data_IF_402284781574
#
_entry.id   IF_402284781574
#
_cell.length_a   1.000
_cell.length_b   1.000
_cell.length_c   1.000
_cell.angle_alpha   90.00
_cell.angle_beta   90.00
_cell.angle_gamma   90.00
#
_symmetry.space_group_name_H-M   'P 1'
#
loop_
_entity.id
_entity.type
_entity.pdbx_description
1 polymer ?
#
# COMPACT_ATOMS: atom_id res chain seq x y z
N UNK A 1 1.34 7.53 -19.14
CA UNK A 1 1.38 8.96 -18.88
C UNK A 1 0.77 9.75 -17.35
N UNK A 2 1.60 10.61 -16.71
CA UNK A 2 1.08 11.32 -15.62
C UNK A 2 0.20 12.04 -16.13
N UNK A 3 -0.86 11.86 -15.16
CA UNK A 3 -2.26 12.70 -15.27
C UNK A 3 -1.97 13.57 -15.03
N UNK A 4 -2.58 15.04 -16.10
CA UNK A 4 -2.21 16.28 -16.07
C UNK A 4 -3.37 17.07 -14.43
N UNK A 5 -2.61 16.86 -13.25
CA UNK A 5 -3.14 17.25 -12.15
C UNK A 5 -2.66 18.81 -12.37
N UNK A 6 -3.40 19.72 -11.85
CA UNK A 6 -3.12 21.34 -11.47
C UNK A 6 -2.89 21.51 -10.22
N UNK A 7 -2.12 21.63 -10.06
CA UNK A 7 -1.26 22.14 -8.45
C UNK A 7 -1.92 23.44 -7.92
N UNK A 8 -2.43 23.76 -6.79
CA UNK A 8 -2.59 25.50 -6.74
C UNK A 8 -1.21 26.18 -6.55
N UNK A 9 -1.31 27.23 -6.87
CA UNK A 9 0.12 28.19 -7.04
C UNK A 9 0.83 28.22 -5.61
N UNK A 10 -0.07 28.21 -4.63
CA UNK A 10 0.55 28.76 -3.62
C UNK A 10 0.97 27.44 -2.60
N UNK A 11 1.24 26.29 -3.59
CA UNK A 11 2.11 24.91 -2.79
C UNK A 11 3.54 25.36 -3.27
N UNK A 12 3.79 26.09 -4.45
CA UNK A 12 5.50 26.53 -4.89
C UNK A 12 5.91 27.07 -3.78
N UNK A 13 5.57 28.05 -2.65
CA UNK A 13 5.61 28.72 -1.78
C UNK A 13 5.91 28.03 -0.26
N UNK A 14 5.53 26.73 -0.44
CA UNK A 14 5.68 25.81 0.82
C UNK A 14 6.99 24.83 0.75
N UNK A 15 8.00 25.14 1.76
CA UNK A 15 8.93 24.43 1.78
C UNK A 15 8.13 22.55 2.53
N UNK A 16 7.86 22.05 1.25
CA UNK A 16 7.21 20.78 2.21
C UNK A 16 8.43 19.56 2.39
N UNK A 17 8.30 18.42 3.07
CA UNK A 17 9.00 17.41 3.11
C UNK A 17 8.42 15.88 2.45
N UNK A 18 8.84 15.13 2.36
CA UNK A 18 7.65 13.63 1.74
C UNK A 18 8.46 12.68 2.92
N UNK A 19 7.51 11.65 3.42
CA UNK A 19 7.84 10.47 4.06
C UNK A 19 7.09 9.30 3.29
N UNK A 20 7.41 8.26 3.17
CA UNK A 20 6.95 6.86 2.87
C UNK A 20 7.89 5.70 3.99
N UNK A 21 7.00 4.67 3.82
CA UNK A 21 7.61 3.79 4.22
C UNK A 21 8.40 2.98 4.00
N UNK A 22 8.40 2.71 2.60
CA UNK A 22 10.06 1.90 1.73
C UNK A 22 9.59 2.11 0.22
N UNK A 23 10.31 2.38 -0.52
CA UNK A 23 10.46 1.77 -2.04
C UNK A 23 10.94 0.76 -3.13
N UNK A 24 9.96 -0.22 -2.64
CA UNK A 24 10.32 -1.42 -3.38
C UNK A 24 9.88 -1.67 -4.65
N UNK A 25 8.62 -1.18 -4.98
CA UNK A 25 8.10 -1.31 -6.36
C UNK A 25 7.04 -0.32 -6.35
N UNK A 26 6.18 -0.13 -7.76
CA UNK A 26 5.29 1.03 -7.74
C UNK A 26 4.04 -0.05 -7.70
N UNK A 27 3.35 0.45 -6.38
CA UNK A 27 1.70 -0.21 -5.82
C UNK A 27 1.20 0.78 -5.85
N UNK A 28 -0.16 1.08 -5.33
CA UNK A 28 -0.86 1.34 -4.73
C UNK A 28 -0.83 2.60 -3.86
N UNK A 29 0.21 2.47 -2.99
CA UNK A 29 0.82 3.30 -1.90
C UNK A 29 1.81 4.39 -2.80
N UNK A 30 2.68 3.61 -3.54
CA UNK A 30 3.65 4.56 -4.67
C UNK A 30 3.09 5.42 -5.31
N UNK A 31 1.77 4.97 -6.36
CA UNK A 31 0.95 5.56 -7.37
C UNK A 31 0.44 7.12 -6.23
N UNK A 32 0.39 6.83 -5.32
CA UNK A 32 -0.49 8.04 -4.66
C UNK A 32 0.74 9.12 -4.23
N UNK A 33 1.66 8.75 -4.11
CA UNK A 33 3.40 9.57 -3.43
C UNK A 33 4.12 10.25 -4.97
N UNK A 34 3.81 9.21 -5.83
CA UNK A 34 3.91 9.50 -6.98
C UNK A 34 3.20 11.32 -7.76
N UNK A 35 2.03 11.33 -7.49
CA UNK A 35 1.34 12.38 -7.35
C UNK A 35 1.93 13.10 -6.33
N UNK A 36 1.75 13.09 -4.91
CA UNK A 36 2.11 13.60 -4.14
C UNK A 36 3.46 14.42 -4.63
N UNK A 37 4.21 13.93 -5.18
CA UNK A 37 5.93 14.07 -5.33
C UNK A 37 5.61 15.00 -6.67
N UNK A 38 5.15 14.72 -7.39
CA UNK A 38 4.88 16.13 -8.61
C UNK A 38 4.10 17.14 -8.21
N UNK A 39 3.28 16.94 -6.86
CA UNK A 39 3.21 18.28 -6.78
C UNK A 39 4.15 18.82 -5.71
N UNK A 40 4.98 18.60 -5.10
CA UNK A 40 6.19 19.52 -4.38
C UNK A 40 7.69 18.59 -5.15
N UNK A 41 7.90 19.17 -6.49
CA UNK A 41 9.03 18.81 -7.24
C UNK A 41 10.15 18.67 -6.02
N UNK A 42 10.35 19.86 -4.99
CA UNK A 42 11.79 19.93 -4.58
C UNK A 42 11.88 19.53 -3.31
N UNK A 43 10.63 18.85 -2.70
CA UNK A 43 10.41 18.12 -1.68
C UNK A 43 11.58 16.86 -0.98
N UNK A 44 12.71 17.36 -0.71
CA UNK A 44 13.30 15.14 0.16
C UNK A 44 12.01 14.63 0.41
N UNK A 45 13.15 13.67 0.23
CA UNK A 45 11.62 11.88 0.51
C UNK A 45 12.45 11.23 1.26
N UNK A 46 11.78 11.01 1.99
CA UNK A 46 12.47 10.59 3.63
C UNK A 46 11.64 9.28 3.37
N UNK A 47 12.43 7.64 3.77
CA UNK A 47 11.92 6.74 3.90
C UNK A 47 12.91 5.49 4.47
N UNK A 48 12.27 4.54 5.11
CA UNK A 48 13.06 3.41 5.82
C UNK A 48 14.33 2.68 4.53
N UNK A 49 13.58 2.58 3.39
CA UNK A 49 14.58 1.76 2.69
C UNK A 49 14.29 1.92 0.94
N UNK A 50 14.99 2.18 0.35
CA UNK A 50 14.84 2.02 -1.18
C UNK A 50 15.48 1.51 -2.02
N UNK A 51 14.75 0.37 -2.72
CA UNK A 51 15.33 -0.21 -4.11
C UNK A 51 15.93 0.42 -5.01
N UNK A 52 16.87 0.65 -5.65
CA UNK A 52 16.87 1.56 -7.03
C UNK A 52 16.33 1.00 -8.34
N UNK A 53 15.90 1.67 -9.37
CA UNK A 53 14.68 1.35 -10.30
C UNK A 53 13.51 0.61 -9.77
N UNK A 54 12.88 1.07 -8.69
CA UNK A 54 11.64 -0.06 -8.29
C UNK A 54 10.64 0.84 -8.25
N UNK A 55 10.76 2.12 -8.51
CA UNK A 55 9.73 3.07 -8.75
C UNK A 55 9.81 3.93 -9.59
N UNK A 56 8.98 5.06 -10.11
CA UNK A 56 8.91 5.95 -10.87
C UNK A 56 9.91 6.71 -10.93
N UNK A 57 10.67 7.60 -12.06
CA UNK A 57 11.73 8.89 -12.02
C UNK A 57 10.86 10.42 -10.98
N UNK A 58 9.46 10.33 -11.43
CA UNK A 58 8.96 11.35 -10.65
C UNK A 58 8.94 11.02 -8.99
N UNK A 59 9.15 9.94 -8.42
CA UNK A 59 9.18 9.90 -7.04
C UNK A 59 11.11 10.45 -6.88
N UNK A 60 12.05 9.75 -7.55
CA UNK A 60 13.24 9.48 -7.39
C UNK A 60 14.35 11.14 -7.74
N UNK A 61 13.76 11.61 -8.87
CA UNK A 61 13.64 12.82 -9.32
C UNK A 61 14.30 14.04 -7.87
N UNK A 62 14.55 13.42 -7.11
CA UNK A 62 15.37 14.61 -5.80
C UNK A 62 15.80 13.59 -4.74
N UNK A 63 16.22 14.71 -3.42
CA UNK A 63 17.13 13.63 -2.65
C UNK A 63 15.91 12.48 -1.85
N UNK A 64 16.70 12.11 -1.71
CA UNK A 64 16.24 10.31 -1.07
C UNK A 64 17.04 9.87 -0.07
N UNK A 65 16.59 10.11 1.08
CA UNK A 65 17.31 10.02 2.45
C UNK A 65 16.50 8.65 3.12
N UNK A 66 17.72 7.62 2.91
CA UNK A 66 17.32 6.49 3.41
C UNK A 66 17.48 6.21 5.10
N UNK A 67 17.41 5.10 5.52
CA UNK A 67 17.30 4.75 6.84
C UNK A 67 18.62 3.75 7.20
N UNK A 68 19.24 3.89 8.57
CA UNK A 68 20.66 2.86 8.61
C UNK A 68 20.46 1.44 7.85
N UNK A 69 18.70 1.01 7.73
CA UNK A 69 18.40 -0.30 7.17
C UNK A 69 18.72 -0.54 6.00
N UNK A 70 18.59 1.01 5.03
CA UNK A 70 19.75 0.54 3.53
C UNK A 70 20.66 -0.19 3.66
N UNK A 71 21.70 0.06 4.70
CA UNK A 71 23.27 -1.02 4.75
C UNK A 71 22.92 -2.02 5.19
N UNK A 72 22.01 -2.76 5.03
CA UNK A 72 21.52 -4.16 5.30
C UNK A 72 21.38 -5.33 4.38
N UNK A 73 22.44 -6.03 4.59
CA UNK A 73 22.10 -7.18 3.41
C UNK A 73 20.96 -7.88 2.33
N UNK A 74 20.91 -7.51 1.74
CA UNK A 74 19.52 -7.96 0.84
C UNK A 74 18.55 -7.23 1.26
N UNK A 75 18.25 -6.16 2.02
CA UNK A 75 17.28 -4.96 3.00
C UNK A 75 15.89 -5.43 1.65
N UNK A 76 16.15 -4.91 0.58
CA UNK A 76 14.75 -4.99 -0.35
C UNK A 76 14.06 -6.45 -0.01
N UNK A 77 14.75 -7.35 -0.08
CA UNK A 77 13.85 -8.59 0.09
C UNK A 77 13.27 -9.04 1.31
N UNK A 78 14.42 -8.22 2.77
CA UNK A 78 13.99 -9.48 3.94
C UNK A 78 13.89 -8.14 4.76
N UNK A 79 13.58 -6.83 4.41
CA UNK A 79 13.15 -5.77 5.49
C UNK A 79 12.32 -5.68 6.48
N UNK A 80 11.35 -7.07 6.06
CA UNK A 80 9.92 -7.45 6.69
C UNK A 80 10.71 -7.88 8.47
N UNK A 81 11.69 -8.34 8.45
CA UNK A 81 12.31 -9.40 9.84
C UNK A 81 12.75 -8.27 10.40
N UNK A 82 12.99 -7.07 9.43
CA UNK A 82 13.04 -6.02 10.51
C UNK A 82 12.26 -5.01 10.97
N UNK A 83 10.94 -5.49 11.10
CA UNK A 83 9.76 -4.78 11.69
C UNK A 83 10.37 -4.95 13.22
N UNK A 84 10.74 -4.79 13.95
CA UNK A 84 11.31 -4.67 15.44
C UNK A 84 12.26 -3.32 14.99
N UNK A 85 13.03 -3.40 14.27
CA UNK A 85 13.79 -2.30 14.60
C UNK A 85 13.38 -0.94 13.79
N UNK A 86 12.30 -1.09 13.45
CA UNK A 86 11.81 0.28 12.26
C UNK A 86 11.54 1.31 13.43
N UNK A 87 11.41 1.33 14.45
CA UNK A 87 11.55 2.91 15.76
C UNK A 87 12.55 3.37 15.91
N UNK A 88 13.78 2.40 15.72
CA UNK A 88 15.06 3.39 16.12
C UNK A 88 15.42 3.55 14.62
N UNK A 89 15.32 2.33 13.54
CA UNK A 89 15.63 2.91 12.10
C UNK A 89 14.81 4.36 11.38
N UNK A 90 13.70 4.61 11.89
CA UNK A 90 13.38 5.73 11.15
C UNK A 90 13.58 7.10 12.04
N UNK A 91 14.01 7.16 13.45
CA UNK A 91 15.17 7.84 14.23
C UNK A 91 16.41 8.34 13.36
N UNK A 92 16.83 7.31 12.72
CA UNK A 92 17.98 7.90 12.15
C UNK A 92 17.87 8.46 10.30
N UNK A 93 16.93 8.64 10.29
CA UNK A 93 16.47 10.03 9.06
C UNK A 93 16.71 11.16 9.56
N UNK A 94 17.11 11.65 10.38
CA UNK A 94 17.32 12.97 11.62
C UNK A 94 15.79 13.89 11.42
N UNK A 95 15.60 14.95 12.25
CA UNK A 95 14.58 15.88 11.56
C UNK A 95 13.84 16.31 10.17
N UNK A 96 12.80 15.94 9.67
CA UNK A 96 12.54 16.96 8.40
C UNK A 96 12.22 18.34 9.28
N UNK A 97 13.21 19.10 8.23
CA UNK A 97 13.16 20.18 8.65
C UNK A 97 12.36 21.03 7.59
N UNK A 98 11.31 21.06 7.58
CA UNK A 98 10.20 21.49 6.38
C UNK A 98 9.07 22.43 6.95
N UNK A 99 8.35 22.95 6.15
CA UNK A 99 6.92 24.08 6.90
C UNK A 99 5.74 22.86 7.23
N UNK A 100 5.96 21.74 5.74
CA UNK A 100 4.97 20.59 5.60
C UNK A 100 5.44 19.58 5.47
N UNK A 101 5.00 18.56 6.60
CA UNK A 101 5.46 16.99 5.93
C UNK A 101 4.43 16.17 5.83
N UNK A 102 4.23 15.65 4.35
CA UNK A 102 3.29 14.79 4.02
C UNK A 102 3.90 13.45 4.45
N UNK A 103 3.60 13.16 5.23
CA UNK A 103 3.59 11.12 5.38
C UNK A 103 2.24 10.03 4.74
N UNK A 104 3.10 9.61 3.50
CA UNK A 104 1.90 8.32 3.21
C UNK A 104 2.50 7.16 3.58
N UNK A 105 1.43 6.60 4.90
CA UNK A 105 1.77 5.64 6.02
C UNK A 105 1.05 4.48 5.78
N UNK A 106 1.61 3.36 6.01
CA UNK A 106 0.94 1.75 6.75
C UNK A 106 2.05 1.32 7.48
N UNK A 107 2.92 2.21 8.45
CA UNK A 107 3.62 1.59 8.98
C UNK A 107 4.61 2.64 9.91
N UNK A 108 5.63 3.12 8.99
CA UNK A 108 6.63 3.79 9.87
C UNK A 108 6.58 4.77 9.92
N UNK A 109 6.47 5.50 8.30
CA UNK A 109 6.98 6.94 8.16
C UNK A 109 6.07 8.14 8.91
N UNK A 110 5.20 7.45 9.35
CA UNK A 110 4.05 8.99 10.49
C UNK A 110 5.14 8.97 11.39
N UNK A 111 5.69 8.36 11.37
CA UNK A 111 6.97 8.60 12.81
C UNK A 111 8.17 8.91 12.83
N UNK A 112 8.20 10.00 11.30
CA UNK A 112 9.46 10.48 10.87
C UNK A 112 9.77 11.49 11.89
N UNK A 113 10.86 12.48 12.58
CA UNK A 113 11.26 12.83 13.26
C UNK A 113 11.04 14.17 12.24
N UNK A 114 10.05 15.74 12.86
CA UNK A 114 9.96 16.87 12.40
C UNK A 114 10.49 17.57 13.56
N UNK A 115 10.21 19.15 13.35
CA UNK A 115 10.56 20.42 14.08
C UNK A 115 9.43 20.33 14.82
N UNK A 116 9.11 21.45 16.01
CA UNK A 116 7.83 21.93 16.61
C UNK A 116 7.22 22.77 15.30
N UNK A 117 7.78 23.24 14.26
CA UNK A 117 7.34 24.02 13.19
C UNK A 117 6.70 23.57 11.86
N UNK A 118 6.67 22.50 11.98
CA UNK A 118 6.67 21.65 10.44
C UNK A 118 5.55 21.26 11.20
N UNK A 119 4.45 21.35 10.54
CA UNK A 119 3.19 21.11 10.27
C UNK A 119 3.08 19.53 9.59
N UNK A 120 2.56 18.63 10.40
CA UNK A 120 2.59 16.86 9.75
C UNK A 120 1.34 16.52 9.01
N UNK A 121 1.18 16.48 8.18
CA UNK A 121 0.14 15.67 7.25
C UNK A 121 0.47 14.53 7.21
N UNK A 122 -0.52 13.12 8.13
CA UNK A 122 -0.66 11.48 7.49
C UNK A 122 -1.77 11.26 6.51
N UNK A 123 -1.12 11.01 5.41
CA UNK A 123 -2.14 10.30 4.68
C UNK A 123 -2.11 8.73 4.84
N UNK A 124 -2.79 8.29 5.75
CA UNK A 124 -2.84 7.06 6.68
C UNK A 124 -3.33 6.11 5.07
N UNK A 125 -2.67 5.30 4.87
CA UNK A 125 -3.60 3.74 4.17
C UNK A 125 -3.90 2.82 5.10
N UNK A 126 -3.53 2.62 6.37
CA UNK A 126 -3.85 2.12 7.12
C UNK A 126 -2.64 2.22 8.75
N UNK A 127 -3.65 1.97 9.44
CA UNK A 127 -2.40 1.43 11.25
C UNK A 127 -1.73 0.47 10.93
N UNK A 128 -0.24 0.49 11.66
CA UNK A 128 0.50 -0.54 11.31
C UNK A 128 -0.56 -1.74 11.08
N UNK A 129 -0.75 -2.77 9.96
CA UNK A 129 -1.21 -4.11 10.34
C UNK A 129 -0.61 -4.94 10.97
N UNK A 130 0.80 -5.27 10.90
CA UNK A 130 1.66 -5.73 11.75
C UNK A 130 1.12 -6.13 12.81
N UNK A 131 1.13 -5.12 13.51
CA UNK A 131 0.87 -5.11 14.76
C UNK A 131 -0.84 -4.82 15.35
N UNK A 132 -1.77 -4.37 14.33
CA UNK A 132 -2.76 -4.54 14.83
C UNK A 132 -3.91 -5.23 14.51
N UNK A 133 -3.95 -5.19 12.62
CA UNK A 133 -4.90 -6.19 12.02
C UNK A 133 -4.40 -8.12 12.07
N UNK A 134 -3.62 -8.08 11.01
CA UNK A 134 -3.62 -9.46 10.41
C UNK A 134 -2.33 -10.15 10.99
N UNK A 135 -2.56 -9.84 12.25
CA UNK A 135 -1.35 -11.19 13.14
C UNK A 135 -1.21 -12.95 12.33
N UNK A 136 -2.28 -13.02 12.37
CA UNK A 136 -2.39 -14.37 11.92
C UNK A 136 -1.95 -14.66 10.31
N UNK A 137 -2.21 -13.81 9.68
CA UNK A 137 -1.82 -13.91 8.42
C UNK A 137 -0.21 -13.70 8.46
N UNK A 138 0.45 -12.84 8.75
CA UNK A 138 2.16 -13.01 9.27
C UNK A 138 2.91 -13.77 9.86
N UNK A 139 2.36 -13.93 11.20
CA UNK A 139 2.69 -14.86 12.02
C UNK A 139 2.64 -16.34 12.11
N UNK A 140 1.49 -16.61 11.16
CA UNK A 140 0.89 -18.17 11.27
C UNK A 140 0.10 -18.16 12.64
N UNK A 141 -1.45 -19.42 12.59
CA UNK A 141 -2.12 -20.00 13.05
C UNK A 141 -1.82 -20.03 14.73
N UNK A 142 0.11 -19.99 14.80
CA UNK A 142 0.26 -20.87 16.17
C UNK A 142 0.24 -20.08 17.40
N UNK A 143 -0.49 -21.13 18.40
CA UNK A 143 -0.73 -19.90 19.49
C UNK A 143 0.53 -19.88 20.33
N UNK A 144 1.91 -20.63 20.32
CA UNK A 144 3.47 -20.21 21.02
C UNK A 144 3.78 -19.42 20.43
N UNK A 145 3.58 -19.63 19.10
CA UNK A 145 4.48 -18.29 18.34
C UNK A 145 4.04 -16.81 18.90
N UNK A 146 2.38 -16.91 18.83
CA UNK A 146 1.51 -15.47 19.38
C UNK A 146 1.94 -15.45 20.56
N UNK A 147 2.44 -16.38 21.71
CA UNK A 147 2.34 -15.58 22.73
C UNK A 147 4.10 -15.56 23.07
N UNK A 148 4.95 -15.70 21.74
CA UNK A 148 6.05 -15.53 22.07
C UNK A 148 6.07 -14.16 21.18
N UNK A 149 5.55 -13.24 20.22
CA UNK A 149 5.29 -12.43 19.69
C UNK A 149 4.72 -11.22 20.78
N UNK A 150 3.76 -11.43 21.51
CA UNK A 150 2.91 -10.96 22.52
C UNK A 150 3.88 -9.56 22.68
N UNK A 151 4.85 -9.44 23.15
CA UNK A 151 5.65 -8.65 23.97
C UNK A 151 6.29 -7.74 22.79
N UNK A 152 6.94 -8.18 22.10
CA UNK A 152 7.28 -7.43 20.89
C UNK A 152 5.92 -6.42 20.08
N UNK A 153 4.76 -7.09 19.86
CA UNK A 153 3.69 -6.26 19.52
C UNK A 153 3.10 -5.49 20.48
N UNK A 154 3.30 -6.15 21.59
CA UNK A 154 2.73 -4.95 22.47
C UNK A 154 3.61 -3.55 22.72
N UNK A 155 4.98 -3.66 22.60
CA UNK A 155 6.05 -2.63 22.17
C UNK A 155 5.58 -1.98 21.16
N UNK A 156 5.47 -2.33 20.02
CA UNK A 156 5.28 -2.29 18.35
C UNK A 156 3.79 -1.37 18.44
N UNK A 157 2.41 -1.70 18.97
CA UNK A 157 1.31 -0.65 19.19
C UNK A 157 1.54 0.67 19.99
N UNK A 158 2.20 0.15 21.32
CA UNK A 158 2.40 1.36 22.16
C UNK A 158 3.27 2.42 21.45
N UNK A 159 4.17 2.12 20.95
CA UNK A 159 5.24 2.91 19.67
C UNK A 159 4.76 3.65 19.03
N UNK A 160 3.53 3.08 17.95
CA UNK A 160 2.87 2.91 16.59
C UNK A 160 2.38 3.89 17.47
N UNK A 161 0.87 4.46 18.64
CA UNK A 161 0.02 5.00 19.01
C UNK A 161 0.87 6.08 19.69
N UNK A 162 2.09 6.11 19.98
CA UNK A 162 2.66 7.20 20.75
C UNK A 162 2.98 8.32 19.64
N UNK A 163 3.42 7.82 18.44
CA UNK A 163 3.56 8.53 17.39
C UNK A 163 2.56 9.00 16.63
N UNK A 164 1.53 8.73 16.60
CA UNK A 164 0.66 9.49 16.54
C UNK A 164 -0.05 10.76 16.45
N UNK A 165 0.69 10.87 17.99
CA UNK A 165 -0.27 12.37 18.70
C UNK A 165 1.07 12.79 17.90
N UNK A 166 2.83 12.74 17.55
CA UNK A 166 3.00 13.94 16.38
C UNK A 166 2.35 14.06 15.29
N UNK A 167 0.84 14.14 14.47
CA UNK A 167 0.77 14.11 13.16
C UNK A 167 -0.28 15.07 13.81
N UNK A 168 -0.36 16.59 13.43
CA UNK A 168 -0.88 17.42 13.17
C UNK A 168 -2.76 16.77 12.77
N UNK A 169 -2.84 16.54 11.54
CA UNK A 169 -4.00 15.72 10.74
C UNK A 169 -3.84 14.70 9.80
N UNK A 170 -4.78 13.73 10.43
CA UNK A 170 -4.66 12.27 9.77
C UNK A 170 -6.20 12.68 8.31
N UNK A 171 -5.34 11.93 6.90
CA UNK A 171 -6.24 11.54 6.16
C UNK A 171 -6.50 10.20 5.81
N UNK A 172 -7.37 9.51 5.95
CA UNK A 172 -7.70 8.12 5.84
C UNK A 172 -8.00 7.90 4.22
N UNK A 173 -7.67 6.95 4.21
CA UNK A 173 -7.98 6.11 2.28
C UNK A 173 -9.48 6.17 2.08
N UNK A 174 -9.71 5.91 2.70
CA UNK A 174 -11.66 5.32 3.58
C UNK A 174 -12.01 5.30 5.00
N UNK A 175 -12.89 5.71 4.58
CA UNK A 175 -14.28 5.27 5.91
C UNK A 175 -13.86 4.00 7.40
N UNK A 176 -13.58 2.87 6.33
CA UNK A 176 -12.85 1.85 6.90
C UNK A 176 -11.71 2.44 7.73
N UNK A 177 -10.82 2.72 6.79
CA UNK A 177 -9.43 3.09 7.64
C UNK A 177 -9.39 4.34 8.79
N UNK A 178 -10.28 5.43 8.46
CA UNK A 178 -10.58 6.38 9.19
C UNK A 178 -11.42 5.36 10.80
N UNK A 179 -12.17 4.60 10.35
CA UNK A 179 -12.54 3.81 11.64
C UNK A 179 -11.64 3.32 12.67
N UNK A 180 -10.36 2.41 11.81
CA UNK A 180 -9.16 2.12 12.38
C UNK A 180 -8.62 3.19 13.00
N UNK A 181 -8.28 4.33 12.90
CA UNK A 181 -7.48 5.40 13.01
C UNK A 181 -8.18 5.93 14.53
N UNK A 182 -9.68 6.10 14.38
CA UNK A 182 -9.96 6.19 15.48
C UNK A 182 -9.69 5.20 16.89
N UNK A 183 -10.50 3.70 16.33
CA UNK A 183 -10.11 2.62 17.34
C UNK A 183 -8.81 2.71 17.98
N UNK A 184 -7.64 2.55 17.06
CA UNK A 184 -6.00 2.33 17.57
C UNK A 184 -5.63 3.49 17.64
N UNK A 185 -5.92 4.40 17.71
CA UNK A 185 -4.95 5.72 17.84
C UNK A 185 -5.69 6.38 19.18
N UNK A 186 -6.87 6.70 18.61
CA UNK A 186 -8.05 7.84 19.36
C UNK A 186 -8.08 8.70 19.16
N UNK A 187 -7.59 9.09 17.41
CA UNK A 187 -7.72 10.21 16.75
C UNK A 187 -8.64 9.93 15.54
N UNK A 188 -8.87 11.65 15.24
CA UNK A 188 -9.78 11.94 14.00
C UNK A 188 -8.72 11.67 12.88
N UNK A 189 -9.88 11.58 11.55
CA UNK A 189 -9.06 11.76 10.39
C UNK A 189 -10.47 12.25 9.22
N UNK A 190 -9.52 12.92 7.93
CA UNK A 190 -10.53 13.29 7.17
C UNK A 190 -10.27 11.99 6.33
N UNK A 191 -11.24 11.82 5.56
CA UNK A 191 -11.48 10.87 4.22
C UNK A 191 -11.14 11.72 3.06
N UNK A 192 -9.97 10.77 2.43
CA UNK A 192 -9.82 11.40 0.80
C UNK A 192 -9.18 10.14 0.23
N UNK A 193 -10.20 9.65 -0.67
CA UNK A 193 -9.74 8.57 -1.37
C UNK A 193 -8.75 8.25 -2.54
N UNK A 194 -8.00 7.16 -2.49
CA UNK A 194 -6.99 7.37 -3.47
C UNK A 194 -7.56 7.13 -4.55
N UNK A 195 -6.72 8.13 -5.64
CA UNK A 195 -6.80 8.21 -7.15
C UNK A 195 -7.07 7.13 -7.60
N UNK A 196 -7.95 7.00 -8.66
CA UNK A 196 -7.98 6.09 -9.88
C UNK A 196 -7.82 6.53 -11.18
N UNK A 197 -6.72 5.90 -12.20
CA UNK A 197 -6.35 6.66 -13.30
C UNK A 197 -7.54 6.41 -14.24
N UNK A 198 -8.78 7.35 -14.29
CA UNK A 198 -9.92 7.26 -14.94
C UNK A 198 -9.42 8.00 -16.52
N UNK A 199 -8.23 8.21 -16.65
CA UNK A 199 -7.96 8.47 -18.21
C UNK A 199 -7.34 6.98 -19.00
N UNK A 200 -6.85 6.39 -17.86
CA UNK A 200 -6.49 5.30 -18.82
C UNK A 200 -7.38 3.73 -18.70
N UNK A 201 -8.04 4.04 -17.20
CA UNK A 201 -8.99 2.59 -17.16
C UNK A 201 -10.42 3.16 -17.73
N UNK A 202 -10.84 3.20 -18.97
CA UNK A 202 -12.09 3.50 -19.23
C UNK A 202 -12.61 2.38 -20.09
N UNK A 203 -14.02 2.40 -20.53
CA UNK A 203 -14.70 1.44 -20.94
C UNK A 203 -14.64 1.48 -22.33
N UNK A 204 -14.48 0.73 -23.35
CA UNK A 204 -14.55 0.59 -24.59
C UNK A 204 -15.97 -0.38 -25.32
N UNK A 205 -17.25 0.67 -25.26
CA UNK A 205 -18.08 -0.56 -26.38
C UNK A 205 -18.04 -0.80 -27.21
N UNK A 206 -16.54 -1.02 -28.08
CA UNK A 206 -16.81 -1.63 -28.94
C UNK A 206 -16.03 -3.38 -28.95
N UNK A 207 -15.13 -3.25 -27.79
CA UNK A 207 -15.19 -4.55 -27.24
C UNK A 207 -16.19 -5.77 -26.89
N UNK A 208 -16.11 -6.53 -27.08
CA UNK A 208 -17.77 -7.43 -26.67
C UNK A 208 -17.24 -7.67 -25.56
N UNK A 209 -17.71 -8.17 -24.34
CA UNK A 209 -17.62 -8.67 -23.40
C UNK A 209 -17.52 -10.42 -23.12
N UNK A 210 -16.80 -11.35 -22.69
CA UNK A 210 -16.72 -12.77 -22.98
C UNK A 210 -17.38 -13.58 -21.41
N UNK A 211 -17.30 -14.64 -21.64
CA UNK A 211 -17.74 -15.51 -20.78
C UNK A 211 -17.07 -15.84 -19.52
N UNK A 212 -16.30 -14.84 -19.05
CA UNK A 212 -15.65 -15.21 -18.58
C UNK A 212 -15.93 -14.21 -16.75
N UNK A 213 -15.43 -14.11 -15.77
CA UNK A 213 -15.23 -13.62 -14.40
C UNK A 213 -13.85 -13.71 -14.35
N UNK A 214 -13.72 -12.50 -13.48
CA UNK A 214 -12.00 -11.78 -13.94
C UNK A 214 -11.61 -11.67 -11.85
N UNK A 215 -10.45 -11.86 -11.64
CA UNK A 215 -10.07 -11.82 -10.12
C UNK A 215 -8.36 -10.56 -10.55
N UNK A 216 -8.52 -9.73 -9.80
CA UNK A 216 -7.26 -8.80 -10.30
C UNK A 216 -6.56 -8.70 -8.83
N UNK A 217 -5.48 -9.20 -8.26
CA UNK A 217 -5.29 -9.29 -7.01
C UNK A 217 -3.89 -9.73 -6.92
N UNK A 218 -3.05 -9.34 -5.78
CA UNK A 218 -1.81 -9.73 -5.14
C UNK A 218 -1.83 -10.98 -4.71
N UNK A 219 -1.28 -12.53 -4.60
CA UNK A 219 -2.05 -14.09 -4.14
C UNK A 219 -1.15 -13.65 -2.89
N UNK A 220 -1.73 -13.64 -2.21
CA UNK A 220 -1.35 -13.79 -0.37
C UNK A 220 -2.44 -14.03 0.29
N UNK A 221 -2.28 -15.27 1.43
CA UNK A 221 -3.70 -15.16 2.13
C UNK A 221 -4.48 -14.25 2.65
N UNK A 222 -4.27 -13.21 3.19
CA UNK A 222 -5.51 -12.62 3.21
C UNK A 222 -6.31 -11.64 2.04
N UNK A 223 -5.49 -12.14 0.57
CA UNK A 223 -6.93 -11.66 -0.27
C UNK A 223 -7.72 -12.64 -0.64
N UNK A 224 -7.96 -13.75 0.00
CA UNK A 224 -8.96 -14.89 0.07
C UNK A 224 -8.96 -15.47 -1.35
N UNK A 225 -8.05 -15.25 -2.23
CA UNK A 225 -8.67 -15.79 -3.82
C UNK A 225 -9.15 -17.30 -3.69
N UNK A 226 -8.31 -18.09 -3.19
CA UNK A 226 -8.73 -19.31 -2.73
C UNK A 226 -10.34 -19.27 -2.92
N UNK A 227 -10.97 -18.92 -2.10
CA UNK A 227 -12.15 -18.82 -2.02
C UNK A 227 -12.78 -18.70 -3.54
N UNK A 228 -12.42 -17.59 -4.53
CA UNK A 228 -12.71 -17.71 -5.56
C UNK A 228 -12.68 -18.78 -6.62
N UNK A 229 -10.80 -19.34 -6.14
CA UNK A 229 -10.65 -20.42 -7.08
C UNK A 229 -11.08 -21.65 -6.73
N UNK A 230 -11.72 -21.69 -5.55
CA UNK A 230 -12.91 -22.67 -5.07
C UNK A 230 -14.51 -23.10 -5.26
N UNK A 231 -14.63 -22.16 -5.59
CA UNK A 231 -16.67 -21.49 -5.97
C UNK A 231 -16.38 -21.93 -7.18
N UNK A 232 -15.21 -21.47 -8.41
CA UNK A 232 -15.74 -21.42 -9.82
C UNK A 232 -15.06 -22.83 -10.18
N UNK A 233 -14.16 -24.03 -9.53
CA UNK A 233 -13.65 -25.06 -9.89
C UNK A 233 -14.85 -25.56 -9.70
N UNK A 234 -15.86 -25.28 -8.65
CA UNK A 234 -17.09 -26.17 -8.01
C UNK A 234 -18.14 -26.02 -9.24
N UNK A 235 -18.49 -25.06 -9.74
CA UNK A 235 -19.15 -24.54 -10.30
C UNK A 235 -19.04 -24.86 -11.98
N UNK A 236 -18.17 -25.25 -12.38
CA UNK A 236 -17.38 -25.12 -13.41
C UNK A 236 -17.51 -23.91 -14.32
N UNK A 237 -17.45 -22.86 -13.67
CA UNK A 237 -17.75 -21.45 -14.23
C UNK A 237 -16.04 -20.93 -15.25
N UNK A 238 -16.04 -20.04 -16.11
CA UNK A 238 -15.13 -19.81 -16.04
C UNK A 238 -14.57 -18.55 -15.02
N UNK A 239 -12.85 -18.71 -14.71
CA UNK A 239 -12.18 -17.61 -14.10
C UNK A 239 -11.05 -17.34 -14.81
N UNK A 240 -10.47 -16.01 -15.03
CA UNK A 240 -9.47 -15.95 -15.13
C UNK A 240 -8.77 -15.11 -13.47
N UNK A 241 -7.42 -15.16 -13.11
CA UNK A 241 -6.83 -14.86 -12.31
C UNK A 241 -5.34 -14.48 -12.56
N UNK A 242 -5.59 -12.60 -12.65
CA UNK A 242 -4.14 -12.28 -12.93
C UNK A 242 -3.69 -11.51 -11.46
N UNK A 243 -2.62 -11.50 -11.09
CA UNK A 243 -1.77 -11.35 -10.10
C UNK A 243 -0.73 -12.74 -10.02
N UNK A 244 0.14 -12.11 -8.89
CA UNK A 244 1.66 -12.85 -8.59
C UNK A 244 1.40 -12.81 -6.93
N UNK A 245 2.40 -14.03 -6.34
CA UNK A 245 2.21 -14.01 -4.90
C UNK A 245 2.44 -15.22 -4.21
N UNK A 246 2.77 -15.23 -3.10
CA UNK A 246 3.24 -16.97 -2.36
C UNK A 246 2.64 -17.78 -2.37
N UNK A 247 1.08 -17.76 -2.98
CA UNK A 247 0.11 -18.33 -2.87
C UNK A 247 -0.30 -18.60 -4.59
N UNK A 248 0.33 -18.51 -5.81
CA UNK A 248 0.05 -18.69 -7.05
C UNK A 248 0.36 -20.55 -7.08
N UNK A 249 0.87 -21.35 -6.84
CA UNK A 249 1.69 -22.81 -7.05
C UNK A 249 0.32 -23.12 -6.37
N UNK A 250 -0.01 -22.72 -5.12
CA UNK A 250 -0.87 -23.87 -4.49
C UNK A 250 -2.08 -23.49 -4.93
N UNK A 251 -2.72 -22.53 -5.40
CA UNK A 251 -3.76 -21.77 -5.97
C UNK A 251 -3.95 -22.38 -7.63
N UNK A 252 -3.31 -22.50 -7.94
CA UNK A 252 -2.66 -23.15 -9.81
C UNK A 252 -3.02 -24.75 -9.03
N UNK A 253 -2.40 -25.47 -8.60
CA UNK A 253 -2.72 -26.83 -8.06
C UNK A 253 -4.09 -27.02 -8.04
N UNK A 254 -4.57 -26.17 -7.24
CA UNK A 254 -6.26 -26.11 -7.09
C UNK A 254 -7.19 -26.00 -7.98
N UNK A 255 -6.81 -25.11 -8.88
CA UNK A 255 -7.59 -24.84 -9.75
C UNK A 255 -8.00 -25.80 -10.60
N UNK A 256 -9.34 -25.89 -11.28
CA UNK A 256 -10.41 -26.73 -12.25
C UNK A 256 -10.30 -26.14 -13.81
N UNK A 257 -10.60 -27.24 -14.64
CA UNK A 257 -10.49 -26.98 -15.86
C UNK A 257 -10.69 -25.54 -16.51
N UNK A 258 -11.62 -25.06 -16.07
CA UNK A 258 -12.32 -23.33 -16.33
C UNK A 258 -11.69 -22.35 -15.29
N UNK A 259 -10.62 -22.48 -14.65
CA UNK A 259 -10.01 -21.45 -13.92
C UNK A 259 -8.51 -21.63 -14.93
N UNK A 260 -8.05 -20.06 -15.26
CA UNK A 260 -6.94 -19.90 -15.55
C UNK A 260 -6.23 -18.61 -14.18
N UNK A 261 -5.41 -19.21 -13.81
CA UNK A 261 -4.03 -18.10 -13.47
C UNK A 261 -2.76 -17.88 -14.73
N UNK A 262 -3.07 -16.44 -14.68
CA UNK A 262 -2.25 -16.13 -15.85
C UNK A 262 -0.77 -15.44 -15.07
N UNK A 263 -0.65 -15.45 -13.67
CA UNK A 263 0.08 -14.85 -13.17
C UNK A 263 0.37 -13.15 -13.05
N UNK A 264 1.78 -12.52 -12.82
CA UNK A 264 1.78 -11.27 -13.12
C UNK A 264 1.54 -10.69 -14.36
N UNK A 265 0.76 -9.90 -14.53
CA UNK A 265 0.08 -9.44 -16.14
C UNK A 265 0.65 -7.57 -16.00
N UNK A 266 1.11 -7.02 -17.30
CA UNK A 266 0.79 -5.50 -17.38
C UNK A 266 -0.52 -4.71 -17.54
N UNK A 267 -0.12 -3.47 -16.98
CA UNK A 267 -1.80 -2.85 -16.61
C UNK A 267 -2.82 -3.00 -18.19
N UNK A 268 -2.34 -3.12 -19.23
CA UNK A 268 -2.71 -3.00 -20.56
C UNK A 268 -3.35 -4.35 -20.94
N UNK A 269 -3.09 -5.25 -20.44
CA UNK A 269 -3.21 -6.51 -20.49
C UNK A 269 -4.75 -6.41 -19.30
N UNK A 270 -4.24 -5.92 -18.05
CA UNK A 270 -5.13 -6.04 -16.95
C UNK A 270 -6.48 -4.95 -17.44
N UNK A 271 -6.72 -3.96 -18.00
CA UNK A 271 -7.27 -3.23 -18.75
C UNK A 271 -8.21 -3.99 -19.83
N UNK A 272 -7.48 -4.48 -20.42
CA UNK A 272 -8.16 -5.28 -21.70
C UNK A 272 -9.60 -6.63 -20.92
N UNK A 273 -8.59 -7.19 -19.89
CA UNK A 273 -9.61 -8.08 -18.97
C UNK A 273 -10.64 -7.40 -18.38
N UNK A 274 -10.58 -6.03 -17.70
CA UNK A 274 -11.75 -5.14 -17.04
C UNK A 274 -12.81 -5.35 -18.51
N UNK A 275 -12.25 -4.51 -19.66
CA UNK A 275 -13.26 -4.48 -20.46
C UNK A 275 -14.29 -5.43 -21.10
N UNK A 276 -13.78 -7.11 -20.87
CA UNK A 276 -14.30 -7.93 -21.54
C UNK A 276 -14.46 -9.36 -20.61
N UNK A 277 -14.25 -8.79 -18.97
CA UNK A 277 -14.68 -10.00 -18.26
C UNK A 277 -16.28 -9.58 -17.79
N UNK A 278 -16.75 -10.63 -17.62
CA UNK A 278 -18.09 -10.67 -16.94
C UNK A 278 -18.66 -9.88 -16.03
N UNK A 279 -17.74 -9.94 -14.74
CA UNK A 279 -17.62 -9.16 -13.42
C UNK A 279 -16.38 -9.62 -13.10
N UNK A 280 -16.45 -8.72 -12.15
CA UNK A 280 -14.87 -8.17 -11.08
C UNK A 280 -15.21 -9.49 -9.81
N UNK A 281 -14.62 -10.31 -9.64
CA UNK A 281 -14.64 -10.83 -8.65
C UNK A 281 -13.52 -10.32 -6.84
N UNK A 282 -13.69 -9.90 -6.35
CA UNK A 282 -13.39 -9.50 -4.86
C UNK A 282 -13.49 -9.92 -3.81
N UNK A 283 -12.33 -11.37 -3.48
CA UNK A 283 -12.79 -12.31 -1.94
C UNK A 283 -12.92 -11.36 -0.85
N UNK A 284 -11.30 -10.57 -0.92
CA UNK A 284 -10.72 -10.48 -0.06
C UNK A 284 -11.57 -8.76 1.34
N UNK A 285 -11.29 -8.99 2.37
CA UNK A 285 -11.39 -7.51 2.36
C UNK A 285 -9.89 -6.66 2.67
N UNK A 286 -10.59 -5.49 2.24
CA UNK A 286 -9.26 -4.24 1.72
C UNK A 286 -9.66 -3.13 2.56
N UNK A 287 -8.49 -2.39 3.10
CA UNK A 287 -8.60 -0.94 2.97
C UNK A 287 -9.30 0.33 2.34
N UNK A 288 -9.21 -0.05 1.23
CA UNK A 288 -9.90 0.46 0.19
C UNK A 288 -10.49 0.02 -0.73
N UNK A 289 -9.65 -0.77 -1.54
CA UNK A 289 -10.11 -1.33 -2.64
C UNK A 289 -10.13 -0.75 -4.23
N UNK A 290 -8.58 -0.30 -4.69
CA UNK A 290 -9.06 0.08 -5.85
C UNK A 290 -9.02 -0.52 -7.36
N UNK A 291 -9.30 -1.94 -7.44
CA UNK A 291 -9.33 -2.70 -8.23
C UNK A 291 -10.57 -2.51 -8.86
N UNK A 292 -11.56 -2.66 -7.52
CA UNK A 292 -13.05 -2.48 -8.31
C UNK A 292 -13.35 -0.83 -8.78
N UNK A 293 -12.56 -0.23 -8.08
CA UNK A 293 -12.84 1.65 -8.79
C UNK A 293 -11.96 1.06 -10.20
N UNK A 294 -10.89 1.05 -10.71
CA UNK A 294 -10.73 0.32 -11.81
C UNK A 294 -11.28 -0.03 -12.83
N UNK A 295 -11.34 -1.80 -12.58
CA UNK A 295 -12.84 -2.17 -13.14
C UNK A 295 -14.05 -1.56 -13.65
#
# INVERSE_FOLDING_TARGET
MTPSVTYPASWSNLRAALAHDWLTGMRGGEKVLELLAAGFPDAPLHCLLHKPGSVSPVITNRPVHTSVLQRMPAIARTYRYYLPLFPLAIRTLGPADADLLISTSHCAAKALPHTRRTRHLCYCFTPMRYAWTFREEYFGASRLKHLALAPLLGGLRRWDKANSAGVDRFVAISHHVRRRIEQFYGRDADVVYPPADTAYYTPDPSIPREDFDLVVSALVPYKCVDLAVAAYTRTRRNLVVIGAGTEFERLSAAAGPTVRLLGWQPDDVIRDHYRRCRSLIFPGEEDFGIVPVEA
#
